data_IF_969810067685
#
_entry.id   IF_969810067685
#
_cell.length_a   1.000
_cell.length_b   1.000
_cell.length_c   1.000
_cell.angle_alpha   90.00
_cell.angle_beta   90.00
_cell.angle_gamma   90.00
#
_symmetry.space_group_name_H-M   'P 1'
#
loop_
_entity.id
_entity.type
_entity.pdbx_description
1 polymer ?
#
# COMPACT_ATOMS: atom_id res chain seq x y z
N UNK A 1 0.86 -5.77 -20.04
CA UNK A 1 0.43 -5.10 -18.92
C UNK A 1 1.49 -5.08 -17.82
N UNK A 2 1.46 -4.33 -16.91
CA UNK A 2 1.89 -4.54 -15.71
C UNK A 2 1.16 -4.71 -14.14
N UNK A 3 1.70 -6.65 -13.53
CA UNK A 3 0.54 -7.13 -12.57
C UNK A 3 1.20 -6.69 -11.41
N UNK A 4 0.49 -6.01 -10.33
CA UNK A 4 0.77 -5.78 -9.27
C UNK A 4 0.16 -6.29 -7.96
N UNK A 5 1.30 -6.80 -7.14
CA UNK A 5 0.94 -7.13 -5.98
C UNK A 5 0.78 -6.79 -5.13
N UNK A 6 0.22 -6.51 -3.52
CA UNK A 6 0.11 -5.86 -2.34
C UNK A 6 0.42 -7.18 -1.03
N UNK A 7 1.77 -7.27 -0.69
CA UNK A 7 1.66 -8.45 0.26
C UNK A 7 1.96 -7.51 1.53
N UNK A 8 1.37 -7.70 2.48
CA UNK A 8 1.19 -7.25 3.79
C UNK A 8 2.15 -8.41 4.51
N UNK A 9 3.38 -7.60 5.07
CA UNK A 9 4.19 -8.71 5.56
C UNK A 9 3.89 -8.89 6.98
N UNK A 10 3.39 -8.21 7.77
CA UNK A 10 3.36 -8.57 9.09
C UNK A 10 1.82 -7.71 9.11
N UNK A 11 1.18 -7.96 10.09
CA UNK A 11 0.54 -7.78 10.82
C UNK A 11 0.68 -6.53 11.81
N UNK A 12 1.68 -6.51 12.48
CA UNK A 12 1.64 -5.53 13.46
C UNK A 12 2.34 -3.79 13.30
N UNK A 13 1.75 -3.09 13.82
CA UNK A 13 2.23 -1.87 13.32
C UNK A 13 2.59 -1.00 14.74
N UNK A 14 3.36 -0.08 14.58
CA UNK A 14 3.76 0.85 15.20
C UNK A 14 2.37 1.97 15.83
N UNK A 15 1.78 1.96 14.83
CA UNK A 15 0.67 3.33 14.54
C UNK A 15 -0.74 2.36 14.94
N UNK A 16 -1.86 2.78 15.85
CA UNK A 16 -2.89 2.19 16.29
C UNK A 16 -4.82 3.20 15.39
N UNK A 17 -4.27 3.62 13.98
CA UNK A 17 -5.47 4.36 13.55
C UNK A 17 -6.63 3.25 13.31
N UNK A 18 -7.78 4.39 13.64
CA UNK A 18 -8.99 3.38 14.36
C UNK A 18 -9.39 2.81 12.79
N UNK A 19 -9.46 3.84 11.49
CA UNK A 19 -9.55 3.05 10.51
C UNK A 19 -8.91 2.05 9.80
N UNK A 20 -7.97 0.98 10.44
CA UNK A 20 -7.37 0.54 9.66
C UNK A 20 -7.89 -0.66 9.38
N UNK A 21 -7.78 -1.01 8.49
CA UNK A 21 -8.43 -2.19 7.61
C UNK A 21 -7.81 -3.96 7.52
N UNK A 22 -5.80 -3.39 8.20
CA UNK A 22 -5.03 -4.84 8.23
C UNK A 22 -5.18 -4.79 9.65
N UNK A 23 -6.12 -5.41 10.21
CA UNK A 23 -6.36 -6.35 11.45
C UNK A 23 -6.95 -7.97 11.01
N UNK A 24 -5.89 -8.56 11.09
CA UNK A 24 -6.39 -10.33 11.10
C UNK A 24 -6.27 -11.24 12.47
N UNK A 25 -6.79 -11.75 12.81
CA UNK A 25 -7.06 -12.69 13.60
C UNK A 25 -5.87 -13.94 14.08
N UNK A 26 -4.69 -13.78 13.15
CA UNK A 26 -3.70 -14.50 13.68
C UNK A 26 -2.66 -13.48 13.24
N UNK A 27 -1.40 -14.17 14.76
CA UNK A 27 0.09 -13.39 14.74
C UNK A 27 1.07 -14.32 14.24
N UNK A 28 0.81 -14.74 13.30
CA UNK A 28 1.83 -15.80 12.27
C UNK A 28 2.09 -14.97 11.58
N UNK A 29 3.49 -14.73 10.88
CA UNK A 29 4.15 -14.23 9.81
C UNK A 29 5.22 -15.10 9.08
N UNK A 30 4.53 -15.08 7.87
CA UNK A 30 5.80 -16.28 7.20
C UNK A 30 6.91 -15.69 6.58
N UNK A 31 6.92 -13.90 6.67
CA UNK A 31 8.13 -13.53 6.48
C UNK A 31 9.65 -13.92 7.25
N UNK A 32 9.37 -14.44 8.38
CA UNK A 32 10.02 -15.00 9.14
C UNK A 32 11.28 -16.43 8.43
N UNK A 33 10.37 -17.34 7.58
CA UNK A 33 10.38 -18.55 6.81
C UNK A 33 11.24 -17.76 5.58
N UNK A 34 12.09 -18.14 5.23
CA UNK A 34 12.87 -17.62 4.77
C UNK A 34 12.60 -18.48 3.03
N UNK A 35 12.06 -19.55 3.23
CA UNK A 35 11.73 -20.84 2.09
C UNK A 35 10.54 -20.81 1.64
N UNK A 36 9.03 -20.24 2.22
CA UNK A 36 7.64 -20.43 2.20
C UNK A 36 8.19 -18.82 1.05
N UNK A 37 9.20 -17.62 1.82
CA UNK A 37 8.85 -16.45 1.22
C UNK A 37 9.60 -16.83 -0.07
N UNK A 38 11.00 -17.67 -0.43
CA UNK A 38 11.48 -17.98 -1.64
C UNK A 38 9.85 -18.55 -2.62
N UNK A 39 9.35 -19.55 -1.77
CA UNK A 39 8.03 -20.31 -2.43
C UNK A 39 7.05 -19.26 -3.18
N UNK A 40 6.60 -18.07 -2.91
CA UNK A 40 5.92 -17.42 -3.15
C UNK A 40 6.19 -16.35 -4.35
N UNK A 41 7.32 -16.03 -4.43
CA UNK A 41 8.54 -15.15 -5.45
C UNK A 41 8.32 -16.19 -6.43
N UNK A 42 8.79 -17.24 -6.35
CA UNK A 42 8.55 -18.18 -7.57
C UNK A 42 7.50 -18.55 -8.22
N UNK A 43 6.50 -18.75 -7.03
CA UNK A 43 4.84 -18.67 -7.89
C UNK A 43 4.30 -17.60 -8.50
N UNK A 44 4.72 -16.33 -7.63
CA UNK A 44 4.20 -15.10 -8.35
C UNK A 44 5.12 -14.38 -9.80
N UNK A 45 6.46 -15.33 -9.81
CA UNK A 45 7.05 -14.95 -10.97
C UNK A 45 6.61 -15.39 -12.05
N UNK A 46 5.32 -16.43 -12.09
CA UNK A 46 4.99 -17.35 -13.42
C UNK A 46 4.10 -16.37 -14.41
N UNK A 47 5.01 -15.11 -14.53
CA UNK A 47 3.66 -14.55 -15.67
C UNK A 47 2.50 -15.32 -16.92
N UNK A 48 3.22 -16.39 -17.14
CA UNK A 48 2.14 -17.09 -18.17
C UNK A 48 1.04 -17.63 -17.55
N UNK A 49 1.27 -17.79 -15.76
CA UNK A 49 -0.11 -18.55 -15.60
C UNK A 49 -0.89 -16.93 -15.23
N UNK A 50 -0.87 -16.14 -14.62
CA UNK A 50 -1.14 -14.69 -15.06
C UNK A 50 -2.14 -13.99 -15.95
N UNK A 51 -0.81 -14.20 -17.09
CA UNK A 51 -1.29 -13.73 -18.47
C UNK A 51 -2.74 -14.80 -18.92
N UNK A 52 -2.62 -15.90 -18.81
CA UNK A 52 -3.89 -17.19 -19.06
C UNK A 52 -5.26 -16.29 -18.38
N UNK A 53 -4.85 -16.12 -16.61
CA UNK A 53 -5.67 -16.05 -16.53
C UNK A 53 -6.71 -14.75 -16.60
N UNK A 54 -5.68 -13.84 -16.92
CA UNK A 54 -6.29 -12.29 -16.80
C UNK A 54 -6.93 -12.77 -18.49
N UNK A 55 -5.94 -12.94 -19.79
CA UNK A 55 -6.60 -12.66 -21.17
C UNK A 55 -5.64 -11.84 -21.74
N UNK A 56 -4.29 -11.33 -21.16
CA UNK A 56 -3.53 -10.17 -21.50
C UNK A 56 -2.57 -10.59 -21.41
N UNK A 57 -1.51 -10.29 -21.76
CA UNK A 57 0.03 -10.78 -21.91
C UNK A 57 0.84 -9.53 -20.53
N UNK A 58 1.37 -10.26 -19.99
CA UNK A 58 2.04 -9.71 -18.42
C UNK A 58 3.40 -9.61 -19.18
N UNK A 59 3.54 -7.87 -18.88
CA UNK A 59 5.30 -7.98 -19.24
C UNK A 59 5.93 -8.00 -18.43
N UNK A 60 5.45 -7.35 -17.14
CA UNK A 60 6.28 -6.86 -15.55
C UNK A 60 5.53 -6.81 -15.06
N UNK A 61 6.10 -7.20 -13.54
CA UNK A 61 5.64 -7.49 -12.11
C UNK A 61 6.26 -6.28 -10.92
N UNK A 62 4.90 -6.07 -10.49
CA UNK A 62 5.59 -5.32 -9.09
C UNK A 62 4.86 -5.91 -7.71
N UNK A 63 5.56 -5.96 -7.04
CA UNK A 63 5.28 -5.93 -5.51
C UNK A 63 4.81 -4.99 -4.68
N UNK A 64 4.30 -4.72 -4.27
CA UNK A 64 4.40 -3.91 -2.72
C UNK A 64 4.27 -4.43 -1.67
N UNK A 65 5.47 -4.21 -0.84
CA UNK A 65 5.42 -4.78 0.46
C UNK A 65 4.60 -3.58 1.36
N UNK A 66 3.36 -3.88 2.20
CA UNK A 66 2.84 -3.29 2.86
C UNK A 66 2.47 -4.39 4.22
N UNK A 67 1.30 -3.89 5.27
CA UNK A 67 1.22 -4.80 6.15
C UNK A 67 0.38 -3.45 7.27
N UNK A 68 0.95 -4.12 8.55
CA UNK A 68 0.62 -3.21 9.58
C UNK A 68 1.93 -2.22 9.51
N UNK A 69 2.87 -2.39 9.63
CA UNK A 69 4.13 -1.76 9.01
C UNK A 69 5.41 -2.52 9.11
N UNK A 70 5.73 -2.71 7.45
CA UNK A 70 6.65 -3.41 7.10
C UNK A 70 8.25 -3.46 7.94
N UNK A 71 8.73 -2.49 7.90
CA UNK A 71 9.98 -1.48 8.61
C UNK A 71 9.94 -1.72 10.86
N UNK A 72 8.86 -2.73 10.92
CA UNK A 72 8.99 -3.22 12.45
C UNK A 72 9.60 -4.71 12.06
N UNK A 73 9.63 -5.12 10.85
CA UNK A 73 10.47 -6.24 10.23
C UNK A 73 11.99 -6.16 10.99
N UNK A 74 12.61 -7.08 11.40
CA UNK A 74 14.58 -6.80 11.78
C UNK A 74 15.15 -6.85 10.46
N UNK A 75 15.70 -5.51 10.06
CA UNK A 75 16.08 -4.63 9.56
C UNK A 75 17.01 -6.11 8.24
N UNK A 76 17.36 -6.75 8.74
CA UNK A 76 18.20 -7.93 7.82
C UNK A 76 17.19 -9.10 7.06
N UNK A 77 15.78 -8.86 7.83
CA UNK A 77 14.95 -10.04 7.30
C UNK A 77 13.98 -8.92 6.24
N UNK A 78 13.45 -8.06 6.48
CA UNK A 78 13.29 -7.07 5.45
C UNK A 78 14.12 -6.97 4.18
N UNK A 79 15.42 -6.76 4.74
CA UNK A 79 16.29 -6.23 3.21
C UNK A 79 16.45 -7.77 2.42
N UNK A 80 16.82 -8.47 2.83
CA UNK A 80 16.67 -9.62 2.37
C UNK A 80 15.65 -9.98 1.75
N UNK A 81 14.27 -9.93 2.10
CA UNK A 81 13.03 -10.06 1.47
C UNK A 81 12.84 -8.88 -0.11
N UNK A 82 13.16 -7.88 0.18
CA UNK A 82 13.10 -6.66 -0.77
C UNK A 82 14.47 -6.94 -1.81
N UNK A 83 15.65 -7.14 -1.67
CA UNK A 83 16.45 -8.00 -2.27
C UNK A 83 16.41 -8.96 -3.31
N UNK A 84 15.93 -10.05 -2.58
CA UNK A 84 15.20 -11.30 -3.22
C UNK A 84 14.23 -11.09 -4.58
N UNK A 85 13.04 -9.79 -3.94
CA UNK A 85 12.43 -9.36 -4.98
C UNK A 85 12.82 -8.96 -6.45
N UNK A 86 13.95 -7.81 -6.23
CA UNK A 86 14.74 -7.23 -6.97
C UNK A 86 15.47 -8.28 -7.88
N UNK A 87 16.00 -9.20 -7.40
CA UNK A 87 16.78 -10.53 -8.33
C UNK A 87 15.75 -10.97 -9.00
N UNK A 88 14.29 -11.00 -8.89
CA UNK A 88 13.78 -11.62 -9.42
C UNK A 88 12.88 -10.72 -10.58
N UNK A 89 13.55 -9.26 -11.03
CA UNK A 89 13.10 -8.99 -11.36
C UNK A 89 11.91 -8.21 -11.15
N UNK A 90 11.43 -8.16 -10.08
CA UNK A 90 9.83 -7.69 -9.20
C UNK A 90 10.32 -6.20 -9.42
N UNK A 91 9.40 -5.02 -10.13
CA UNK A 91 9.80 -3.53 -9.63
C UNK A 91 8.82 -4.09 -7.86
N UNK A 92 9.89 -2.94 -7.05
CA UNK A 92 9.80 -3.16 -5.40
C UNK A 92 9.10 -1.68 -5.30
N UNK A 93 8.40 -1.86 -4.29
CA UNK A 93 7.39 -0.89 -3.65
C UNK A 93 7.53 -1.30 -2.17
N UNK A 94 7.36 -0.04 -1.42
CA UNK A 94 7.13 0.20 0.05
C UNK A 94 5.98 0.81 0.22
N UNK A 95 5.62 0.11 0.97
CA UNK A 95 3.82 1.19 1.60
C UNK A 95 3.91 1.30 3.13
N UNK A 96 4.32 2.61 3.66
CA UNK A 96 4.81 2.45 5.07
C UNK A 96 3.83 3.82 5.69
N UNK A 97 3.66 3.98 6.93
CA UNK A 97 3.40 5.06 7.38
C UNK A 97 4.86 5.84 7.75
N UNK A 98 5.66 5.80 7.39
CA UNK A 98 7.25 6.80 7.27
C UNK A 98 7.93 6.97 8.69
N UNK A 99 7.49 6.43 9.75
CA UNK A 99 8.13 6.74 11.18
C UNK A 99 9.39 6.22 11.42
N UNK A 100 9.28 4.72 10.84
CA UNK A 100 10.79 4.34 10.85
C UNK A 100 11.46 3.92 9.71
N UNK A 101 11.19 5.19 8.64
CA UNK A 101 12.46 5.08 6.70
C UNK A 101 13.52 5.97 7.26
N UNK A 102 13.59 6.63 8.54
CA UNK A 102 14.85 7.32 8.93
C UNK A 102 15.78 6.18 9.37
N UNK A 103 15.75 5.33 10.12
CA UNK A 103 16.26 3.65 10.17
C UNK A 103 17.06 3.07 9.32
N UNK A 104 16.06 3.31 8.25
CA UNK A 104 16.54 2.12 6.88
C UNK A 104 17.06 2.84 5.95
N UNK A 105 18.13 3.60 5.92
CA UNK A 105 18.63 4.15 4.84
C UNK A 105 19.01 3.01 3.17
N UNK A 106 19.79 2.34 4.03
CA UNK A 106 20.24 1.22 3.27
C UNK A 106 19.56 0.72 2.04
N UNK A 107 17.91 0.40 2.42
CA UNK A 107 17.22 -0.39 1.80
C UNK A 107 17.00 0.57 0.72
N UNK A 108 16.68 1.93 0.60
CA UNK A 108 15.86 2.63 -0.43
C UNK A 108 16.56 2.75 -1.98
N UNK A 109 18.30 2.21 -2.02
CA UNK A 109 18.81 1.77 -3.23
C UNK A 109 18.02 0.26 -4.06
N UNK A 110 17.09 0.08 -3.73
CA UNK A 110 16.89 -1.36 -3.74
C UNK A 110 15.39 -0.90 -3.79
N UNK A 111 14.66 0.20 -3.38
CA UNK A 111 13.29 0.37 -3.69
C UNK A 111 12.54 1.10 -4.94
N UNK A 112 12.18 0.63 -5.69
CA UNK A 112 11.46 1.47 -6.77
C UNK A 112 10.73 3.01 -6.58
N UNK A 113 9.48 2.34 -5.57
CA UNK A 113 8.73 3.64 -5.19
C UNK A 113 8.62 3.00 -4.00
N UNK A 114 8.61 4.16 -2.81
CA UNK A 114 8.43 4.67 -1.69
C UNK A 114 6.84 5.49 -1.10
N UNK A 115 6.31 4.65 -1.10
CA UNK A 115 4.44 5.20 -0.56
C UNK A 115 4.86 4.73 0.46
N UNK A 116 4.22 6.67 1.56
CA UNK A 116 4.51 7.35 2.89
C UNK A 116 2.82 7.17 2.50
N UNK A 117 2.54 6.97 3.78
CA UNK A 117 0.74 6.86 4.21
C UNK A 117 0.77 8.51 5.15
N UNK A 118 0.07 8.98 5.07
CA UNK A 118 -0.07 10.64 5.14
C UNK A 118 -1.39 10.98 5.48
N UNK A 119 -1.92 11.29 6.16
CA UNK A 119 -3.45 11.83 6.65
C UNK A 119 -3.71 13.26 7.04
N UNK A 120 -2.18 13.65 7.90
CA UNK A 120 -2.15 15.06 8.57
C UNK A 120 -0.97 15.28 8.40
N UNK A 121 -0.12 16.21 8.88
CA UNK A 121 1.05 17.33 9.58
C UNK A 121 0.58 17.79 10.61
N UNK A 122 -0.94 17.49 11.13
CA UNK A 122 -1.13 18.17 12.12
C UNK A 122 -0.97 17.21 13.80
N UNK A 123 -0.33 17.59 14.79
CA UNK A 123 -0.37 16.38 15.77
C UNK A 123 -1.55 16.19 16.53
N UNK A 124 -2.42 17.27 16.66
CA UNK A 124 -4.03 16.55 17.22
C UNK A 124 -4.52 15.87 16.30
N UNK A 125 -4.64 15.70 14.87
CA UNK A 125 -5.56 15.38 14.12
C UNK A 125 -4.54 13.55 13.73
N UNK A 126 -3.33 13.87 13.63
CA UNK A 126 -2.62 12.83 13.87
C UNK A 126 -3.41 11.55 14.98
N UNK A 127 -2.69 12.41 16.56
CA UNK A 127 -3.18 11.66 17.49
C UNK A 127 -5.13 10.80 18.04
N UNK A 128 -6.16 11.95 17.13
CA UNK A 128 -7.51 11.50 16.91
C UNK A 128 -7.66 10.88 15.77
N UNK A 129 -6.77 10.58 14.58
CA UNK A 129 -6.92 9.33 13.86
C UNK A 129 -6.03 8.05 14.34
N UNK A 130 -5.12 8.16 15.49
CA UNK A 130 -3.97 7.04 15.88
C UNK A 130 -2.73 7.24 15.34
N UNK A 131 -2.87 8.05 14.38
CA UNK A 131 -1.20 7.64 13.56
C UNK A 131 -0.03 8.57 14.19
N UNK A 132 0.27 7.70 15.26
CA UNK A 132 1.12 8.09 16.33
C UNK A 132 2.10 7.05 16.60
N UNK A 133 3.25 7.37 17.33
CA UNK A 133 3.68 6.08 18.42
C UNK A 133 4.10 6.66 19.44
N UNK A 134 3.00 6.07 20.46
CA UNK A 134 3.19 6.97 21.72
C UNK A 134 2.73 8.81 21.42
N UNK A 135 3.86 9.20 21.86
CA UNK A 135 3.54 10.97 21.58
C UNK A 135 4.00 11.63 20.28
N UNK A 136 4.72 10.64 19.64
CA UNK A 136 5.48 10.65 18.25
C UNK A 136 5.02 10.15 17.10
N UNK A 137 4.78 11.48 16.04
CA UNK A 137 4.04 11.40 14.65
C UNK A 137 4.39 11.83 13.80
N UNK A 138 4.48 11.76 12.67
CA UNK A 138 5.47 12.41 10.91
C UNK A 138 4.85 13.76 10.85
N UNK A 139 5.65 14.34 11.53
CA UNK A 139 5.71 16.00 11.51
C UNK A 139 6.22 16.24 9.97
N UNK A 140 6.09 17.45 9.53
CA UNK A 140 6.27 18.18 8.67
C UNK A 140 7.95 17.89 8.23
N UNK A 141 9.08 18.73 8.95
CA UNK A 141 9.93 18.89 9.39
C UNK A 141 10.71 16.87 9.35
N UNK A 142 9.97 16.20 10.01
CA UNK A 142 10.23 14.69 9.93
C UNK A 142 10.14 14.02 8.74
N UNK A 143 9.11 14.02 7.74
CA UNK A 143 9.11 14.13 6.42
C UNK A 143 9.50 14.83 5.34
N UNK A 144 10.23 16.25 5.56
CA UNK A 144 11.45 16.45 4.49
C UNK A 144 12.42 16.25 4.77
N UNK A 145 12.75 15.59 6.02
CA UNK A 145 14.34 14.94 6.18
C UNK A 145 14.55 13.55 5.55
N UNK A 146 12.99 12.91 5.27
CA UNK A 146 12.61 11.70 4.96
C UNK A 146 13.25 11.71 3.44
N UNK A 147 12.41 12.42 2.59
CA UNK A 147 12.59 12.86 1.73
C UNK A 147 13.49 12.93 0.68
N UNK A 148 14.05 13.89 1.32
CA UNK A 148 15.83 14.34 1.00
C UNK A 148 16.29 13.27 1.05
N UNK A 149 16.50 12.62 2.38
CA UNK A 149 17.10 10.90 2.28
C UNK A 149 17.13 9.99 1.46
N UNK A 150 15.49 9.65 0.81
CA UNK A 150 15.30 8.98 0.18
C UNK A 150 16.12 9.77 -1.20
N UNK A 151 15.79 10.77 -1.86
CA UNK A 151 16.41 11.17 -3.08
C UNK A 151 17.80 11.46 -3.49
N UNK A 152 18.21 11.48 -1.96
CA UNK A 152 19.94 11.36 -1.95
C UNK A 152 20.76 10.17 -1.99
N UNK A 153 19.82 8.87 -1.63
CA UNK A 153 20.54 7.54 -1.40
C UNK A 153 19.49 6.87 -2.74
N UNK A 154 18.68 7.51 -3.81
CA UNK A 154 18.13 6.79 -4.70
C UNK A 154 17.43 7.96 -5.49
N UNK A 155 17.62 8.80 -6.34
CA UNK A 155 17.20 9.59 -7.38
C UNK A 155 16.18 9.74 -8.04
N UNK A 156 16.61 7.81 -8.10
CA UNK A 156 15.00 7.49 -9.36
C UNK A 156 14.25 6.80 -8.71
N UNK A 157 14.21 6.73 -7.16
CA UNK A 157 13.00 6.07 -6.77
C UNK A 157 11.78 7.45 -6.34
N UNK A 158 10.67 6.95 -6.99
CA UNK A 158 9.27 7.29 -7.12
C UNK A 158 8.89 7.79 -5.65
N UNK A 159 8.53 8.57 -4.70
CA UNK A 159 7.82 9.37 -3.92
C UNK A 159 6.03 9.48 -3.89
N UNK A 160 5.94 8.28 -3.63
CA UNK A 160 3.98 8.74 -3.34
C UNK A 160 3.29 8.90 -2.07
N UNK A 161 2.65 9.86 -2.18
CA UNK A 161 1.80 9.89 -0.80
C UNK A 161 0.26 9.46 -1.05
N UNK A 162 0.19 8.40 0.46
CA UNK A 162 -1.56 7.87 0.19
C UNK A 162 -2.22 8.94 1.40
N UNK A 163 -3.17 9.34 1.37
CA UNK A 163 -3.89 10.15 2.30
C UNK A 163 -5.48 9.37 2.45
N UNK A 164 -5.86 8.42 3.53
CA UNK A 164 -7.26 7.91 4.01
C UNK A 164 -8.10 9.19 4.00
N UNK A 165 -8.79 9.97 3.45
CA UNK A 165 -9.91 10.60 4.37
C UNK A 165 -10.60 10.19 4.87
N UNK A 166 -10.98 11.05 6.25
CA UNK A 166 -11.40 10.04 6.99
C UNK A 166 -11.95 11.40 7.97
N UNK A 167 -12.82 10.61 9.12
CA UNK A 167 -13.59 12.07 10.24
C UNK A 167 -13.20 13.03 10.59
N UNK A 168 -11.31 12.78 10.57
CA UNK A 168 -10.82 13.98 11.34
C UNK A 168 -10.22 14.58 10.26
N UNK A 169 -9.83 14.23 9.44
CA UNK A 169 -9.43 15.44 8.54
C UNK A 169 -10.06 15.81 6.90
N UNK A 170 -11.65 15.24 7.28
CA UNK A 170 -12.23 16.24 5.38
C UNK A 170 -12.37 17.44 5.30
N UNK A 171 -11.84 18.35 6.11
CA UNK A 171 -12.03 19.72 6.41
C UNK A 171 -10.81 20.31 6.09
N UNK A 172 -9.92 19.73 5.57
CA UNK A 172 -8.60 19.97 5.83
C UNK A 172 -7.77 20.32 4.47
N UNK A 173 -6.54 20.91 4.23
CA UNK A 173 -6.33 21.05 2.85
C UNK A 173 -4.54 20.28 2.52
N UNK A 174 -5.22 19.04 3.07
CA UNK A 174 -3.50 18.12 3.35
C UNK A 174 -2.82 18.00 1.80
N UNK A 175 -3.46 18.30 0.55
CA UNK A 175 -3.09 17.82 -0.19
C UNK A 175 -2.07 18.84 -1.05
N UNK A 176 -2.70 19.99 -0.45
CA UNK A 176 -1.58 21.36 -0.90
C UNK A 176 -0.05 21.19 -0.03
N UNK A 177 -0.48 21.46 1.15
CA UNK A 177 0.94 20.75 2.31
C UNK A 177 1.83 19.89 1.52
N UNK A 178 0.99 18.53 1.04
CA UNK A 178 2.21 17.87 0.17
C UNK A 178 2.59 18.07 -0.92
N UNK A 179 1.92 18.69 -1.59
CA UNK A 179 2.39 18.98 -3.09
C UNK A 179 3.64 19.65 -2.94
N UNK A 180 3.86 20.45 -1.54
CA UNK A 180 5.35 21.35 -1.49
C UNK A 180 6.22 20.07 -1.32
N UNK A 181 6.37 19.14 -1.33
CA UNK A 181 7.64 17.68 -1.41
C UNK A 181 7.48 17.62 -2.62
N UNK A 182 6.85 17.96 -3.72
CA UNK A 182 6.86 17.67 -4.53
C UNK A 182 6.81 16.02 -5.37
N UNK A 183 5.77 15.32 -4.57
CA UNK A 183 5.92 13.84 -4.83
C UNK A 183 5.66 13.41 -6.52
N UNK A 184 5.54 12.36 -6.60
CA UNK A 184 5.89 11.39 -8.22
C UNK A 184 3.86 11.10 -7.92
N UNK A 185 3.38 11.12 -7.32
CA UNK A 185 2.23 10.76 -7.07
C UNK A 185 1.60 11.14 -5.41
N UNK A 186 0.19 11.58 -5.58
CA UNK A 186 -0.70 11.25 -4.43
C UNK A 186 -2.14 10.66 -4.46
N UNK A 187 -2.32 9.77 -3.95
CA UNK A 187 -3.29 9.10 -3.65
C UNK A 187 -4.00 9.15 -2.97
N UNK A 188 -5.90 9.71 -3.09
CA UNK A 188 -6.69 10.14 -2.03
C UNK A 188 -7.39 8.71 -2.37
N UNK A 189 -7.65 8.14 -0.95
CA UNK A 189 -8.69 7.21 -0.83
C UNK A 189 -10.12 7.59 0.28
N UNK A 190 -10.68 7.17 -0.33
CA UNK A 190 -11.90 7.12 0.88
C UNK A 190 -11.74 6.03 2.03
N UNK A 191 -12.24 6.69 3.32
CA UNK A 191 -12.41 5.52 4.44
C UNK A 191 -13.86 4.64 3.85
N UNK A 192 -13.78 3.87 3.86
CA UNK A 192 -14.61 2.34 3.64
C UNK A 192 -15.10 2.02 5.41
N UNK A 193 -16.41 1.83 5.30
CA UNK A 193 -16.79 1.21 6.97
C UNK A 193 -16.04 -0.03 6.67
N UNK A 194 -15.14 -0.20 8.30
CA UNK A 194 -14.57 -1.39 8.26
C UNK A 194 -14.67 -1.96 9.65
N UNK A 195 -14.32 -3.37 10.38
CA UNK A 195 -14.22 -3.47 11.81
C UNK A 195 -14.99 -2.64 12.78
N UNK A 196 -15.98 -1.95 12.39
CA UNK A 196 -17.17 -1.29 13.34
C UNK A 196 -17.20 -0.08 13.08
N UNK A 197 -16.41 0.36 12.53
CA UNK A 197 -15.78 1.90 11.93
C UNK A 197 -16.73 2.27 10.96
N UNK A 198 -17.52 3.36 11.40
CA UNK A 198 -18.17 3.71 10.21
C UNK A 198 -17.47 4.16 8.82
N UNK A 199 -17.43 4.45 8.22
CA UNK A 199 -17.00 5.34 6.79
C UNK A 199 -17.44 6.44 6.85
N UNK A 200 -16.53 7.59 6.15
CA UNK A 200 -16.90 8.94 5.93
C UNK A 200 -18.02 8.82 5.00
N UNK A 201 -19.14 9.94 5.18
CA UNK A 201 -20.24 10.14 3.92
C UNK A 201 -19.73 10.65 2.83
N UNK A 202 -20.98 10.64 2.14
CA UNK A 202 -20.46 11.21 0.30
C UNK A 202 -20.21 12.49 1.08
N UNK A 203 -20.96 13.16 1.78
CA UNK A 203 -21.01 15.07 1.86
C UNK A 203 -19.27 15.22 2.71
N UNK A 204 -19.27 14.60 3.39
CA UNK A 204 -17.73 14.78 3.55
C UNK A 204 -16.60 14.43 2.48
N UNK A 205 -16.56 13.48 2.01
CA UNK A 205 -15.85 13.52 0.69
C UNK A 205 -15.72 14.32 -0.01
N UNK A 206 -16.97 15.16 -0.52
CA UNK A 206 -17.14 15.67 -1.44
C UNK A 206 -16.17 17.23 -0.83
N UNK A 207 -16.74 17.11 0.15
CA UNK A 207 -16.04 18.38 0.65
C UNK A 207 -14.26 18.27 1.01
N UNK A 208 -14.02 17.33 1.32
CA UNK A 208 -12.26 17.07 1.34
C UNK A 208 -12.11 17.54 -0.09
N UNK A 209 -12.86 16.76 -1.19
CA UNK A 209 -12.20 17.39 -2.66
C UNK A 209 -12.71 19.16 -2.98
N UNK A 210 -13.35 19.54 -2.43
CA UNK A 210 -14.06 20.93 -2.79
C UNK A 210 -12.59 21.70 -1.84
N UNK A 211 -12.43 20.84 -0.87
CA UNK A 211 -11.60 22.19 -0.25
C UNK A 211 -9.52 22.00 -0.83
N UNK A 212 -9.41 20.93 -1.53
CA UNK A 212 -8.30 20.39 -2.38
C UNK A 212 -8.49 20.88 -3.80
N UNK A 213 -9.89 21.51 -4.36
CA UNK A 213 -10.17 21.31 -5.90
C UNK A 213 -8.85 21.77 -6.56
N UNK A 214 -8.39 22.92 -6.19
CA UNK A 214 -6.91 23.59 -6.98
C UNK A 214 -5.95 22.19 -6.79
N UNK A 215 -5.82 21.73 -6.01
CA UNK A 215 -4.45 20.65 -6.48
C UNK A 215 -4.75 19.28 -6.78
N UNK A 216 -5.93 18.83 -6.82
CA UNK A 216 -6.13 17.71 -7.07
C UNK A 216 -6.44 17.08 -8.80
N UNK A 217 -6.64 18.31 -9.35
CA UNK A 217 -6.40 18.63 -10.89
C UNK A 217 -4.98 18.64 -11.31
N UNK A 218 -3.83 18.10 -10.44
CA UNK A 218 -3.11 17.98 -11.08
C UNK A 218 -2.75 16.27 -11.55
N UNK A 219 -2.22 16.18 -12.46
CA UNK A 219 -1.64 15.03 -13.42
C UNK A 219 -1.16 13.63 -12.30
N UNK A 220 -0.77 14.41 -11.27
CA UNK A 220 -0.16 13.38 -10.02
C UNK A 220 -1.15 12.62 -8.93
N UNK A 221 -2.00 13.39 -9.04
CA UNK A 221 -3.26 12.95 -8.02
C UNK A 221 -4.33 11.91 -8.76
N UNK A 222 -4.41 10.77 -7.75
CA UNK A 222 -5.32 9.88 -8.25
C UNK A 222 -6.68 9.73 -7.33
N UNK A 223 -7.86 9.93 -7.23
CA UNK A 223 -8.55 9.82 -6.15
C UNK A 223 -9.50 8.15 -6.84
N UNK A 224 -9.73 7.67 -5.31
CA UNK A 224 -10.29 6.61 -5.30
C UNK A 224 -11.17 6.69 -4.30
N UNK A 225 -12.48 6.35 -4.77
CA UNK A 225 -13.49 6.38 -4.38
C UNK A 225 -14.17 4.88 -3.97
N UNK A 226 -15.14 4.39 -3.56
CA UNK A 226 -15.55 3.01 -2.58
C UNK A 226 -15.41 1.94 -3.90
N UNK A 227 -16.46 2.27 -5.17
CA UNK A 227 -16.01 1.65 -6.02
C UNK A 227 -14.81 1.28 -6.75
N UNK A 228 -14.05 1.70 -6.53
CA UNK A 228 -12.21 2.10 -7.03
C UNK A 228 -11.48 0.78 -6.25
N UNK A 229 -12.05 0.69 -4.94
CA UNK A 229 -11.16 0.14 -3.98
C UNK A 229 -11.16 -1.57 -4.15
N UNK A 230 -13.21 -1.69 -4.40
CA UNK A 230 -13.81 -2.86 -3.77
C UNK A 230 -12.92 -3.71 -4.45
N UNK A 231 -12.38 -5.54 -4.31
CA UNK A 231 -12.25 -6.11 -5.39
C UNK A 231 -11.26 -5.85 -6.74
N UNK A 232 -10.18 -4.67 -6.15
CA UNK A 232 -9.64 -4.42 -7.67
C UNK A 232 -7.95 -4.51 -7.43
N UNK A 233 -7.51 -5.45 -6.04
CA UNK A 233 -5.81 -5.15 -5.41
C UNK A 233 -6.39 -6.85 -5.68
N UNK A 234 -4.92 -7.22 -6.13
CA UNK A 234 -4.56 -8.42 -5.36
C UNK A 234 -3.17 -8.30 -4.58
N UNK A 235 -4.24 -8.71 -3.27
CA UNK A 235 -3.47 -8.66 -2.05
C UNK A 235 -2.63 -10.06 -1.10
N UNK A 236 -2.04 -9.99 -0.47
CA UNK A 236 -1.62 -11.31 0.03
C UNK A 236 -1.54 -10.83 1.00
N UNK A 237 -2.08 -11.82 2.23
CA UNK A 237 -1.83 -11.69 3.97
C UNK A 237 -0.66 -12.58 4.69
N UNK A 238 -0.55 -11.54 5.78
CA UNK A 238 1.11 -12.42 6.25
C UNK A 238 1.11 -13.91 6.22
N UNK A 239 0.07 -14.61 5.91
CA UNK A 239 0.00 -15.84 5.90
C UNK A 239 -0.04 -17.09 4.27
N UNK A 240 0.73 -15.62 3.57
CA UNK A 240 0.94 -15.67 2.04
C UNK A 240 -0.26 -16.06 1.62
N UNK A 241 -1.77 -16.22 2.00
CA UNK A 241 -3.03 -16.08 1.04
C UNK A 241 -3.26 -15.15 0.42
N UNK A 242 -3.67 -15.36 -0.70
CA UNK A 242 -4.91 -14.47 -1.16
C UNK A 242 -5.87 -13.98 -0.54
N UNK A 243 -6.08 -12.91 -0.45
CA UNK A 243 -7.16 -12.66 0.14
C UNK A 243 -8.03 -11.14 -0.68
N UNK A 244 -9.39 -10.62 -0.25
CA UNK A 244 -10.04 -9.66 -0.86
C UNK A 244 -11.16 -8.99 -0.33
N UNK A 245 -11.49 -7.68 -0.07
CA UNK A 245 -11.62 -6.77 0.38
C UNK A 245 -13.67 -6.63 -0.34
N UNK A 246 -14.65 -6.39 0.11
CA UNK A 246 -16.12 -6.27 -0.54
C UNK A 246 -16.88 -7.10 -0.25
N UNK A 247 -16.97 -8.33 0.97
CA UNK A 247 -17.61 -8.93 1.40
C UNK A 247 -18.65 -7.98 3.07
N UNK A 248 -19.88 -8.06 3.04
CA UNK A 248 -20.27 -7.55 4.29
C UNK A 248 -20.15 -8.46 5.59
N UNK A 249 -19.11 -9.88 5.08
CA UNK A 249 -18.95 -10.73 6.05
C UNK A 249 -17.45 -10.61 6.36
N UNK A 250 -16.43 -9.66 5.99
CA UNK A 250 -14.91 -9.81 6.45
C UNK A 250 -14.59 -10.17 5.15
N UNK A 251 -13.01 -10.68 4.72
CA UNK A 251 -12.19 -11.20 3.88
C UNK A 251 -12.62 -12.44 3.71
N UNK A 252 -12.92 -12.66 2.13
CA UNK A 252 -12.46 -13.59 1.43
C UNK A 252 -10.85 -14.20 1.07
N UNK A 253 -10.47 -15.59 1.48
CA UNK A 253 -9.42 -15.73 1.63
C UNK A 253 -8.95 -17.22 0.65
N UNK A 254 -7.78 -17.12 0.20
CA UNK A 254 -7.46 -18.45 -0.52
C UNK A 254 -6.98 -19.68 0.31
N UNK A 255 -6.44 -20.51 0.28
CA UNK A 255 -5.49 -21.10 0.85
C UNK A 255 -3.94 -20.54 0.33
N UNK A 256 -2.78 -20.72 1.24
CA UNK A 256 -1.19 -20.47 1.27
C UNK A 256 -0.76 -20.36 -0.34
N UNK A 257 -0.45 -19.94 -0.71
CA UNK A 257 -0.11 -19.69 -2.04
C UNK A 257 1.45 -20.79 -2.45
N UNK A 258 2.15 -20.83 -1.40
CA UNK A 258 3.27 -21.31 -1.19
C UNK A 258 2.84 -23.25 -0.94
N UNK A 259 1.80 -23.42 -0.93
CA UNK A 259 1.05 -24.81 -0.89
C UNK A 259 0.68 -25.67 -1.75
N UNK A 260 -0.24 -24.57 -2.13
CA UNK A 260 -1.27 -24.81 -3.96
C UNK A 260 -1.30 -24.04 -5.16
N UNK A 261 0.06 -23.41 -5.29
CA UNK A 261 0.93 -22.73 -6.29
C UNK A 261 -0.44 -21.41 -6.60
N UNK A 262 0.16 -20.39 -7.57
CA UNK A 262 -0.27 -19.36 -8.00
C UNK A 262 -2.04 -19.41 -8.50
N UNK A 263 -1.97 -20.29 -9.24
CA UNK A 263 -3.13 -20.50 -10.48
C UNK A 263 -4.36 -20.95 -9.49
N UNK A 264 -3.77 -21.94 -7.90
CA UNK A 264 -5.23 -22.47 -7.67
C UNK A 264 -5.64 -21.50 -7.13
N UNK A 265 -4.72 -20.72 -6.16
CA UNK A 265 -5.03 -19.72 -5.36
C UNK A 265 -5.85 -18.39 -5.63
N UNK A 266 -5.16 -18.07 -6.90
CA UNK A 266 -6.35 -17.28 -7.72
C UNK A 266 -7.88 -17.59 -8.04
N UNK A 267 -7.75 -18.98 -7.91
CA UNK A 267 -9.54 -19.33 -8.48
C UNK A 267 -10.14 -19.16 -7.06
N UNK A 268 -9.67 -19.41 -6.09
CA UNK A 268 -10.44 -19.26 -4.76
C UNK A 268 -10.78 -17.80 -4.13
N UNK A 269 -10.21 -17.06 -4.93
CA UNK A 269 -10.67 -15.30 -5.03
C UNK A 269 -11.45 -14.87 -5.67
N UNK A 270 -12.29 -14.08 -5.35
CA UNK A 270 -13.16 -12.92 -6.38
C UNK A 270 -12.00 -11.46 -7.03
N UNK A 271 -11.54 -12.17 -7.67
CA UNK A 271 -11.03 -11.02 -8.72
C UNK A 271 -11.13 -11.03 -10.04
N UNK A 272 -11.51 -9.08 -9.35
CA UNK A 272 -12.41 -8.11 -10.91
C UNK A 272 -11.32 -7.85 -11.57
N UNK A 273 -10.91 -8.59 -13.03
CA UNK A 273 -10.06 -8.08 -13.95
C UNK A 273 -9.94 -6.90 -14.28
N UNK A 274 -11.35 -6.86 -14.65
CA UNK A 274 -11.86 -5.24 -15.47
C UNK A 274 -11.33 -3.96 -14.16
N UNK A 275 -11.49 -4.12 -13.21
CA UNK A 275 -11.62 -3.03 -12.50
C UNK A 275 -9.90 -2.90 -12.09
N UNK A 276 -9.22 -3.61 -11.81
CA UNK A 276 -7.94 -4.06 -11.84
C UNK A 276 -6.93 -3.49 -12.67
N UNK A 277 -7.61 -3.79 -13.83
CA UNK A 277 -6.87 -3.20 -15.53
C UNK A 277 -7.04 -1.81 -15.33
N UNK A 278 -7.98 -1.28 -14.74
CA UNK A 278 -8.45 0.25 -15.03
C UNK A 278 -8.14 0.90 -14.09
N UNK A 279 -7.46 0.53 -13.60
CA UNK A 279 -6.78 0.94 -12.00
C UNK A 279 -5.02 1.20 -12.37
N UNK A 280 -4.98 -0.05 -13.37
CA UNK A 280 -3.43 0.03 -13.23
C UNK A 280 -3.12 0.25 -14.36
N UNK A 281 -3.86 0.43 -15.77
CA UNK A 281 -3.64 1.17 -17.11
C UNK A 281 -3.86 2.89 -16.64
N UNK A 282 -4.65 3.35 -16.07
CA UNK A 282 -4.78 4.78 -15.52
C UNK A 282 -3.50 5.35 -14.56
N UNK A 283 -2.84 4.45 -14.07
CA UNK A 283 -1.50 4.17 -13.61
C UNK A 283 -0.40 4.21 -14.22
N UNK A 284 -0.10 3.99 -15.29
CA UNK A 284 0.98 3.57 -16.15
C UNK A 284 1.09 4.46 -17.19
N UNK A 285 -0.39 5.30 -17.90
CA UNK A 285 -0.16 6.12 -19.21
C UNK A 285 0.05 7.27 -18.64
N UNK A 286 0.35 7.66 -17.28
CA UNK A 286 0.17 9.08 -17.04
C UNK A 286 1.74 8.81 -16.16
N UNK A 287 2.64 7.97 -16.07
CA UNK A 287 4.09 7.53 -15.68
C UNK A 287 4.88 7.22 -16.74
#
# INVERSE_FOLDING_TARGET
MKMVYNWHLVQRCNYACKYCFAKWDTTEEICHHPELVNKIFEELSKKEVISKKINEKVTGLRINFAGGEPLILAKDIFDKIVIRAKKLGFETSLITNGFLLEYHPAIFKHLDIIGISIDSLDEEICKNIGRCSGKNYLSKEKLDKIVRKIKHNNPRSKIKFNTVVNENNYNTNIIEQLQAFKPDRIKILRQLPFNGEKGITDEQFEQFLDINAKFIKQKNVVIENKNDIIQSYLMIDPLGRFFQNGNEYGYKYSQPIYDIGLEKALSQINFKKEKFMKRYREAYENE
#
